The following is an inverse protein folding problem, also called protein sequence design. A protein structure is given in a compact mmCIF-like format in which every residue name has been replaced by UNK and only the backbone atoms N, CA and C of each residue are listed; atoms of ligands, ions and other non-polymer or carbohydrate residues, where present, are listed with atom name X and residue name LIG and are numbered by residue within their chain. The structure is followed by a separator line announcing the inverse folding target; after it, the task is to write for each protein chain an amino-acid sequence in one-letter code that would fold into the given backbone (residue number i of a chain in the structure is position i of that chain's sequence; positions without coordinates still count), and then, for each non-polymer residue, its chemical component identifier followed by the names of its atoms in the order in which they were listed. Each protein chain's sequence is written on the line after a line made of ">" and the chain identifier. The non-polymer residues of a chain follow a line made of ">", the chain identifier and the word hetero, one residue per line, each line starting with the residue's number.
data_IF_332295257332
#
_entry.id   IF_332295257332
#
_cell.length_a   1.000
_cell.length_b   1.000
_cell.length_c   1.000
_cell.angle_alpha   90.00
_cell.angle_beta   90.00
_cell.angle_gamma   90.00
#
_symmetry.space_group_name_H-M   'P 1'
#
loop_
_entity.id
_entity.type
_entity.pdbx_description
1 polymer ?
#
# COMPACT_ATOMS: atom_id res chain seq x y z
N UNK A 1 -2.80 4.03 16.00
CA UNK A 1 -3.71 3.53 15.77
C UNK A 1 -3.92 2.26 15.16
N UNK A 2 -4.94 1.26 15.00
CA UNK A 2 -5.40 0.09 14.18
C UNK A 2 -5.89 -0.12 13.38
N UNK A 3 -6.05 -0.83 11.93
CA UNK A 3 -6.87 -1.03 11.30
C UNK A 3 -6.89 -2.60 11.19
N UNK A 4 -7.99 -3.37 11.39
CA UNK A 4 -8.62 -4.02 12.40
C UNK A 4 -9.91 -4.59 11.21
N UNK A 5 -9.29 -5.96 10.76
CA UNK A 5 -10.67 -6.71 10.07
C UNK A 5 -10.75 -8.01 11.18
N UNK A 6 -12.38 -7.90 10.99
CA UNK A 6 -12.98 -8.99 11.46
C UNK A 6 -13.28 -10.38 10.60
N UNK A 7 -12.89 -11.61 11.24
CA UNK A 7 -12.79 -12.82 10.05
C UNK A 7 -14.45 -12.74 9.88
N UNK A 8 -14.99 -13.33 10.89
CA UNK A 8 -16.41 -13.85 11.40
C UNK A 8 -17.65 -12.92 11.09
N UNK A 9 -17.62 -11.80 11.48
CA UNK A 9 -18.49 -10.52 10.44
C UNK A 9 -18.56 -10.07 9.96
N UNK A 10 -17.05 -10.28 8.78
CA UNK A 10 -16.04 -9.61 7.45
C UNK A 10 -15.71 -8.34 7.81
N UNK A 11 -16.67 -7.36 8.91
CA UNK A 11 -16.48 -5.94 9.20
C UNK A 11 -14.45 -5.56 9.13
N UNK A 12 -14.36 -4.64 8.42
CA UNK A 12 -12.97 -4.20 8.10
C UNK A 12 -13.00 -2.91 8.35
N UNK A 13 -12.11 -1.88 8.69
CA UNK A 13 -11.51 -0.78 9.22
C UNK A 13 -10.73 -0.54 8.14
N UNK A 14 -11.15 0.94 7.30
CA UNK A 14 -10.31 1.51 6.45
C UNK A 14 -10.26 3.07 6.83
N UNK A 15 -9.28 3.10 6.23
CA UNK A 15 -9.07 4.87 5.93
C UNK A 15 -9.22 5.25 4.76
N UNK A 16 -10.24 6.84 4.85
CA UNK A 16 -10.71 7.11 3.53
C UNK A 16 -10.27 8.55 3.37
N UNK A 17 -9.67 9.57 2.27
CA UNK A 17 -9.61 10.79 2.83
C UNK A 17 -10.63 12.03 2.81
N UNK A 18 -10.40 13.13 3.02
CA UNK A 18 -11.41 13.94 2.77
C UNK A 18 -11.67 14.04 1.10
N UNK A 19 -13.02 14.26 0.85
CA UNK A 19 -13.21 14.75 -0.80
C UNK A 19 -12.31 15.71 -1.46
N UNK A 20 -12.12 16.98 -0.88
CA UNK A 20 -11.49 17.88 -0.66
C UNK A 20 -10.52 18.14 0.38
N UNK A 21 -9.42 19.44 0.86
CA UNK A 21 -8.87 20.00 1.49
C UNK A 21 -10.17 21.24 1.88
N UNK A 22 -10.92 21.14 1.35
CA UNK A 22 -12.23 22.19 2.33
C UNK A 22 -13.66 21.32 2.40
N UNK A 23 -13.74 19.91 2.22
CA UNK A 23 -14.75 19.18 2.78
C UNK A 23 -14.69 17.85 2.83
N UNK A 24 -14.63 17.59 4.10
CA UNK A 24 -14.49 16.82 5.19
C UNK A 24 -15.43 15.15 4.27
N UNK A 25 -16.16 15.39 3.72
CA UNK A 25 -16.93 14.30 3.67
C UNK A 25 -16.09 13.46 2.68
N UNK A 26 -16.83 12.24 2.56
CA UNK A 26 -16.42 11.16 2.70
C UNK A 26 -15.55 10.89 0.83
N UNK A 27 -14.16 10.75 0.60
CA UNK A 27 -13.62 10.62 -0.86
C UNK A 27 -13.68 9.02 -1.37
N UNK A 28 -13.32 9.29 -2.51
CA UNK A 28 -13.20 8.13 -3.55
C UNK A 28 -12.44 6.90 -2.68
N UNK A 29 -11.28 7.37 -1.78
CA UNK A 29 -9.92 5.76 -2.26
C UNK A 29 -10.54 5.31 -0.35
N UNK A 30 -10.13 3.84 -0.50
CA UNK A 30 -10.18 3.30 0.91
C UNK A 30 -8.84 2.31 1.01
N UNK A 31 -8.40 2.64 1.98
CA UNK A 31 -7.34 1.99 2.16
C UNK A 31 -7.50 0.89 3.45
N UNK A 32 -7.43 -0.40 3.58
CA UNK A 32 -7.91 -1.29 4.47
C UNK A 32 -6.60 -2.52 4.12
N UNK A 33 -6.91 -3.33 5.43
CA UNK A 33 -6.16 -4.69 5.22
C UNK A 33 -7.06 -5.70 4.58
N UNK A 34 -5.89 -6.40 3.65
CA UNK A 34 -6.69 -7.13 2.67
C UNK A 34 -7.80 -8.60 3.18
N UNK A 35 -8.52 -8.81 1.87
CA UNK A 35 -9.43 -10.11 2.78
C UNK A 35 -8.50 -10.99 2.56
N UNK A 36 -7.81 -11.53 1.62
CA UNK A 36 -7.26 -12.71 1.69
C UNK A 36 -5.78 -13.00 1.89
N UNK A 37 -5.43 -14.10 3.12
CA UNK A 37 -4.43 -14.98 2.70
C UNK A 37 -3.14 -14.44 3.58
N UNK A 38 -2.61 -13.48 2.68
CA UNK A 38 -1.09 -13.02 3.06
C UNK A 38 -0.96 -11.32 3.72
N UNK A 39 -1.92 -11.07 4.34
CA UNK A 39 -1.76 -9.98 5.67
C UNK A 39 -0.85 -8.82 4.95
N UNK A 40 -1.73 -8.00 3.86
CA UNK A 40 -1.35 -6.56 2.87
C UNK A 40 -2.17 -5.50 3.42
N UNK A 41 -2.10 -4.56 2.83
CA UNK A 41 -2.70 -2.80 3.19
C UNK A 41 -2.71 -2.45 1.33
N UNK A 42 -4.60 -2.64 1.39
CA UNK A 42 -4.66 -2.50 0.22
C UNK A 42 -5.39 -0.88 -0.04
N UNK A 43 -4.87 -0.42 -0.92
CA UNK A 43 -5.36 0.85 -1.55
C UNK A 43 -6.68 0.65 -2.97
N UNK A 44 -7.90 1.24 -2.66
CA UNK A 44 -9.13 0.59 -3.86
C UNK A 44 -9.72 1.94 -3.96
N UNK A 45 -10.24 2.18 -5.34
CA UNK A 45 -11.32 3.33 -5.24
C UNK A 45 -12.40 2.28 -5.97
N UNK A 46 -13.48 2.10 -5.05
CA UNK A 46 -14.41 0.68 -5.77
C UNK A 46 -14.06 -0.33 -5.35
N UNK A 47 -14.35 -1.19 -6.63
CA UNK A 47 -13.54 -2.64 -6.94
C UNK A 47 -12.10 -2.38 -7.36
N UNK A 48 -11.64 -1.48 -7.74
CA UNK A 48 -10.46 -1.51 -8.30
C UNK A 48 -9.07 -0.85 -7.76
N UNK A 49 -8.53 -1.80 -7.06
CA UNK A 49 -7.19 -1.94 -6.50
C UNK A 49 -6.06 -1.37 -7.33
N UNK A 50 -5.41 -0.26 -6.92
CA UNK A 50 -4.73 0.96 -6.73
C UNK A 50 -3.23 0.47 -6.67
N UNK A 51 -3.08 -0.23 -5.71
CA UNK A 51 -1.47 -0.36 -4.89
C UNK A 51 -1.66 -1.26 -3.73
N UNK A 52 -1.09 -1.74 -3.49
CA UNK A 52 -0.83 -2.70 -2.50
C UNK A 52 0.83 -2.96 -1.73
N UNK A 53 0.52 -3.05 -0.28
CA UNK A 53 2.18 -2.98 0.44
C UNK A 53 2.65 -4.16 0.46
N UNK A 54 2.05 -5.30 -0.72
CA UNK A 54 2.96 -6.80 -0.56
C UNK A 54 2.57 -7.14 0.89
N UNK A 55 2.77 -8.57 0.72
CA UNK A 55 2.64 -9.83 2.14
C UNK A 55 3.30 -9.05 2.98
N UNK A 56 2.99 -8.93 4.66
CA UNK A 56 3.63 -9.04 5.88
C UNK A 56 4.71 -10.22 5.83
N UNK A 57 6.18 -9.89 6.14
CA UNK A 57 7.12 -11.06 6.23
C UNK A 57 7.90 -10.94 7.67
N UNK A 58 6.92 -10.88 8.77
CA UNK A 58 7.18 -10.82 9.74
C UNK A 58 7.99 -9.11 10.67
N UNK A 59 8.49 -9.03 9.58
CA UNK A 59 9.46 -7.77 9.97
C UNK A 59 8.62 -6.37 9.49
N UNK A 60 8.20 -6.33 8.24
CA UNK A 60 7.63 -5.28 7.81
C UNK A 60 6.85 -6.00 6.22
N UNK A 61 5.96 -5.00 5.53
CA UNK A 61 5.54 -5.14 4.87
C UNK A 61 6.41 -5.05 3.18
N UNK A 62 6.40 -6.11 2.36
CA UNK A 62 7.60 -6.28 1.38
C UNK A 62 7.49 -5.49 0.05
N UNK A 63 6.69 -4.59 0.10
CA UNK A 63 6.29 -3.22 -0.73
C UNK A 63 6.77 -2.30 0.04
N UNK A 64 7.29 -2.32 0.32
CA UNK A 64 7.51 -1.01 1.75
C UNK A 64 8.69 -1.12 2.19
N UNK A 65 10.31 -0.24 1.88
CA UNK A 65 10.96 -0.25 2.77
C UNK A 65 10.57 0.24 3.91
N UNK A 66 10.88 0.26 4.89
CA UNK A 66 10.11 1.11 6.38
C UNK A 66 11.36 1.25 7.10
N UNK A 67 12.18 2.16 6.95
CA UNK A 67 13.11 2.62 8.09
C UNK A 67 12.02 3.81 8.60
N UNK A 68 11.59 3.22 9.93
CA UNK A 68 10.64 4.40 10.85
C UNK A 68 11.21 5.00 12.03
N UNK A 69 10.69 5.45 12.43
CA UNK A 69 10.24 6.12 14.02
C UNK A 69 9.31 5.10 14.97
N UNK A 70 8.75 4.31 13.82
CA UNK A 70 7.79 2.81 14.50
C UNK A 70 8.05 1.99 14.13
N UNK A 71 7.56 0.92 15.51
CA UNK A 71 7.91 -0.45 15.26
C UNK A 71 6.29 -0.67 14.68
N UNK A 72 6.34 -1.42 13.52
CA UNK A 72 4.99 -1.96 12.84
C UNK A 72 4.73 -3.31 13.03
N UNK A 73 3.52 -3.86 13.46
CA UNK A 73 3.41 -5.04 13.37
C UNK A 73 1.66 -5.79 12.81
N UNK A 74 2.20 -6.96 12.27
CA UNK A 74 0.03 -7.53 12.17
C UNK A 74 0.31 -8.80 13.24
N UNK A 75 -0.74 -8.49 13.39
CA UNK A 75 -1.41 -9.84 14.48
C UNK A 75 -2.59 -10.16 14.08
N UNK A 76 -2.50 -12.08 13.65
CA UNK A 76 -3.52 -12.44 12.94
C UNK A 76 -3.83 -13.78 14.36
N UNK A 77 -5.27 -13.48 14.53
CA UNK A 77 -5.68 -14.81 15.69
C UNK A 77 -7.39 -15.30 14.44
N UNK A 78 -7.59 -16.07 15.36
CA UNK A 78 -8.95 -16.77 15.01
C UNK A 78 -10.14 -16.35 13.93
N UNK A 79 -10.53 -14.77 15.07
CA UNK A 79 -11.83 -13.72 14.81
C UNK A 79 -11.24 -12.68 14.16
N UNK A 80 -10.04 -12.27 14.28
CA UNK A 80 -9.11 -10.74 13.66
C UNK A 80 -8.28 -11.04 13.32
N UNK A 81 -7.69 -10.10 11.96
CA UNK A 81 -6.56 -10.03 11.49
C UNK A 81 -6.50 -7.90 12.01
N UNK A 82 -4.88 -7.70 12.73
CA UNK A 82 -5.05 -6.37 12.94
C UNK A 82 -3.83 -5.91 12.29
N UNK A 83 -3.57 -5.00 11.88
CA UNK A 83 -2.20 -4.23 11.76
C UNK A 83 -2.01 -2.95 12.64
N UNK A 84 -1.11 -2.68 13.12
CA UNK A 84 -0.61 -1.33 14.49
C UNK A 84 0.66 -1.29 14.06
N UNK A 85 0.90 0.36 14.42
CA UNK A 85 2.29 0.60 14.90
C UNK A 85 2.49 0.87 16.11
N UNK A 86 3.44 1.01 16.82
CA UNK A 86 4.21 1.33 18.07
C UNK A 86 5.35 2.56 18.06
N UNK A 87 5.25 3.90 18.46
CA UNK A 87 6.24 4.68 18.26
C UNK A 87 7.68 4.33 19.05
N UNK A 88 8.71 4.53 18.67
CA UNK A 88 9.97 4.31 19.61
C UNK A 88 10.89 5.52 19.93
N UNK A 89 9.75 6.60 19.86
CA UNK A 89 9.98 7.63 20.83
C UNK A 89 8.49 8.16 21.42
N UNK A 90 8.38 8.08 22.00
CA UNK A 90 7.02 8.91 23.15
C UNK A 90 6.28 10.12 22.64
N UNK A 91 7.99 11.40 22.53
CA UNK A 91 7.96 12.38 21.97
C UNK A 91 7.59 12.83 21.00
N UNK A 92 7.46 12.09 19.71
CA UNK A 92 7.32 12.28 18.40
C UNK A 92 5.93 11.40 18.30
N UNK A 93 4.95 12.79 17.12
CA UNK A 93 3.82 12.16 16.64
C UNK A 93 3.84 11.42 15.90
N UNK A 94 3.28 10.82 15.16
CA UNK A 94 2.83 10.18 13.81
C UNK A 94 1.43 9.56 13.33
N UNK A 95 1.10 10.12 12.38
CA UNK A 95 0.25 10.15 11.59
C UNK A 95 0.11 9.55 10.36
N UNK A 96 -0.72 8.58 10.01
CA UNK A 96 -0.89 8.10 8.56
C UNK A 96 -2.41 9.03 8.14
N UNK A 97 -2.48 9.18 6.72
CA UNK A 97 -3.07 9.42 6.03
C UNK A 97 -3.32 9.19 4.59
N UNK A 98 -4.49 9.78 4.18
CA UNK A 98 -4.28 9.24 2.60
C UNK A 98 -4.80 10.52 2.32
N UNK A 99 -4.50 11.11 0.75
CA UNK A 99 -4.77 12.00 0.20
C UNK A 99 -6.12 11.62 -0.70
N UNK A 100 -6.42 13.09 -1.20
CA UNK A 100 -7.82 13.07 -1.84
C UNK A 100 -7.47 12.20 -3.29
N UNK A 101 -6.40 12.93 -3.76
CA UNK A 101 -5.32 11.74 -4.82
C UNK A 101 -4.90 10.17 -4.39
N UNK A 102 -4.75 9.82 -3.47
CA UNK A 102 -5.12 8.17 -3.13
C UNK A 102 -3.18 8.03 -3.11
N UNK A 103 -2.36 9.42 -1.98
CA UNK A 103 -1.16 8.92 -1.79
C UNK A 103 -1.45 8.66 -0.35
N UNK A 104 -0.94 8.06 -0.09
CA UNK A 104 -0.92 7.25 1.74
C UNK A 104 0.58 8.16 1.82
N UNK A 105 0.44 8.96 2.96
CA UNK A 105 1.30 9.46 3.59
C UNK A 105 1.54 9.50 4.91
N UNK A 106 2.78 9.19 5.72
CA UNK A 106 3.01 9.19 7.29
C UNK A 106 3.52 10.73 7.03
N UNK A 107 3.30 11.18 8.47
CA UNK A 107 3.56 12.01 8.77
C UNK A 107 3.90 12.49 10.32
N UNK A 108 5.20 12.69 10.56
CA UNK A 108 5.80 13.14 11.52
C UNK A 108 5.72 14.57 12.28
N UNK A 109 5.94 14.72 13.80
CA UNK A 109 6.13 15.78 14.11
C UNK A 109 6.77 15.36 15.68
N UNK A 110 7.88 15.68 15.59
CA UNK A 110 9.15 15.97 16.66
C UNK A 110 8.63 16.93 18.00
N UNK A 111 8.92 16.65 19.21
CA UNK A 111 9.09 17.53 20.08
C UNK A 111 10.03 18.84 19.44
N UNK A 112 9.94 20.08 19.89
CA UNK A 112 10.49 21.38 19.19
C UNK A 112 9.81 21.60 17.73
N UNK A 113 9.67 20.93 16.96
CA UNK A 113 9.04 21.07 15.37
C UNK A 113 7.79 21.32 15.37
N UNK A 114 7.39 22.98 14.97
CA UNK A 114 6.06 23.61 15.15
C UNK A 114 4.87 22.89 14.15
N UNK A 115 5.59 21.71 13.33
CA UNK A 115 4.13 21.65 11.92
C UNK A 115 4.24 20.01 12.17
N UNK A 116 3.98 19.57 11.35
CA UNK A 116 4.08 18.44 10.40
C UNK A 116 4.78 18.22 9.12
N UNK A 117 5.34 17.33 9.34
CA UNK A 117 6.49 16.89 8.25
C UNK A 117 5.96 15.71 7.39
N UNK A 118 6.07 15.58 6.10
CA UNK A 118 6.06 14.62 5.31
C UNK A 118 7.16 13.59 5.75
N UNK A 119 7.21 12.25 6.18
CA UNK A 119 8.07 11.01 6.78
C UNK A 119 7.93 10.31 5.50
N UNK A 120 6.81 9.06 5.11
CA UNK A 120 6.97 8.76 4.39
C UNK A 120 5.77 8.85 3.03
N UNK A 121 5.90 8.42 1.69
CA UNK A 121 5.03 8.61 0.25
C UNK A 121 5.01 6.71 0.45
N UNK A 122 3.77 6.22 0.26
CA UNK A 122 3.72 4.37 -0.10
C UNK A 122 3.93 4.04 -1.00
N UNK A 123 3.57 5.20 -2.15
CA UNK A 123 3.54 4.80 -3.43
C UNK A 123 4.60 6.03 -4.15
N UNK A 124 5.43 5.43 -4.12
CA UNK A 124 7.23 6.24 -4.77
C UNK A 124 7.20 6.40 -6.06
N UNK A 125 7.09 5.30 -7.04
CA UNK A 125 7.28 5.45 -8.25
C UNK A 125 5.91 4.60 -9.19
N UNK A 126 6.29 4.34 -10.21
CA UNK A 126 5.23 4.00 -11.43
C UNK A 126 4.78 2.25 -10.77
N UNK A 127 6.17 1.54 -10.61
CA UNK A 127 5.80 0.48 -10.42
C UNK A 127 5.34 0.31 -9.00
N UNK A 128 4.69 0.63 -8.16
CA UNK A 128 3.72 1.20 -6.68
C UNK A 128 2.62 0.44 -7.35
N UNK A 129 1.63 0.89 -8.86
CA UNK A 129 1.05 1.33 -9.91
C UNK A 129 0.23 -0.22 -9.75
N UNK A 130 -0.89 -0.31 -8.97
CA UNK A 130 -0.84 -2.57 -8.95
C UNK A 130 -1.36 -2.70 -10.37
N UNK A 131 -0.76 -4.02 -10.73
CA UNK A 131 -1.02 -4.94 -12.44
C UNK A 131 -0.59 -3.65 -13.30
N UNK A 132 0.22 -2.36 -12.99
CA UNK A 132 0.94 -2.00 -14.10
C UNK A 132 2.14 -3.10 -15.15
N UNK A 133 2.43 -3.78 -15.13
CA UNK A 133 3.08 -4.95 -15.74
C UNK A 133 2.21 -5.78 -16.27
N UNK A 134 1.10 -6.27 -15.85
CA UNK A 134 0.21 -7.19 -16.37
C UNK A 134 0.75 -8.39 -15.76
N UNK A 135 0.26 -9.72 -15.89
CA UNK A 135 1.05 -11.25 -15.43
C UNK A 135 2.32 -11.71 -15.80
N UNK A 136 2.87 -12.24 -14.88
CA UNK A 136 4.41 -12.60 -15.32
C UNK A 136 5.04 -11.87 -15.82
N UNK A 137 4.64 -10.30 -15.97
CA UNK A 137 5.37 -8.89 -15.80
C UNK A 137 6.72 -8.97 -14.42
N UNK A 138 7.55 -7.70 -14.98
CA UNK A 138 8.36 -7.45 -13.79
C UNK A 138 8.60 -5.67 -13.93
N UNK A 139 8.31 -4.86 -13.49
CA UNK A 139 8.68 -3.38 -13.73
C UNK A 139 9.96 -2.94 -12.73
N UNK A 140 10.27 -2.34 -13.53
CA UNK A 140 11.63 -1.86 -13.10
C UNK A 140 12.02 -0.22 -13.44
N UNK A 141 12.05 0.79 -12.82
CA UNK A 141 12.62 1.65 -12.64
C UNK A 141 13.74 2.57 -13.91
N UNK A 142 14.61 1.51 -13.65
CA UNK A 142 15.53 1.40 -14.50
C UNK A 142 15.47 1.30 -15.73
N UNK A 143 14.75 0.14 -16.24
CA UNK A 143 14.63 0.02 -17.79
C UNK A 143 13.29 0.75 -18.61
N UNK A 144 14.19 0.98 -19.61
CA UNK A 144 12.99 1.50 -20.75
C UNK A 144 12.42 -0.17 -21.91
N UNK A 145 11.72 -0.28 -22.14
CA UNK A 145 10.58 -0.11 -21.16
C UNK A 145 10.50 -0.90 -19.95
N UNK A 146 9.54 0.26 -19.37
CA UNK A 146 9.68 0.07 -17.57
C UNK A 146 9.09 -1.39 -17.34
N UNK A 147 8.52 -1.94 -18.10
CA UNK A 147 7.69 -3.12 -17.94
C UNK A 147 8.67 -4.39 -18.49
N UNK A 148 9.12 -5.72 -18.52
CA UNK A 148 9.83 -6.90 -18.68
C UNK A 148 9.11 -8.01 -18.27
N UNK A 149 9.40 -9.20 -19.00
CA UNK A 149 8.81 -10.46 -18.85
C UNK A 149 9.54 -11.01 -18.03
N UNK A 150 8.99 -11.80 -17.23
CA UNK A 150 9.83 -12.67 -15.99
C UNK A 150 10.50 -13.78 -17.11
N UNK A 151 11.50 -14.53 -16.93
CA UNK A 151 12.76 -15.32 -17.53
C UNK A 151 11.52 -16.85 -17.84
N UNK A 152 11.35 -16.64 -18.98
CA UNK A 152 10.83 -18.08 -19.58
C UNK A 152 9.35 -17.08 -20.26
N UNK A 153 9.34 -16.09 -19.77
CA UNK A 153 7.90 -15.45 -20.80
C UNK A 153 8.40 -14.78 -21.85
N UNK A 154 7.73 -14.74 -22.62
CA UNK A 154 7.24 -13.63 -23.81
C UNK A 154 6.24 -12.59 -24.29
N UNK A 155 6.29 -10.93 -24.62
CA UNK A 155 5.02 -10.72 -24.70
C UNK A 155 4.09 -11.07 -25.89
N UNK A 156 2.78 -10.81 -25.40
CA UNK A 156 1.66 -11.44 -26.19
C UNK A 156 1.55 -10.38 -27.29
N UNK A 157 2.17 -9.43 -27.47
CA UNK A 157 1.79 -8.15 -28.95
C UNK A 157 3.11 -6.99 -28.56
N UNK A 158 3.69 -6.55 -30.23
CA UNK A 158 4.57 -6.34 -30.19
C UNK A 158 3.99 -4.53 -30.22
N UNK A 159 2.57 -4.38 -30.26
CA UNK A 159 2.00 -2.75 -29.80
C UNK A 159 1.57 -2.32 -28.44
N UNK A 160 2.49 -3.30 -27.26
CA UNK A 160 2.46 -2.31 -26.17
C UNK A 160 1.28 -1.79 -25.45
N UNK A 161 0.06 -2.75 -25.56
CA UNK A 161 -0.94 -2.45 -24.65
C UNK A 161 -0.85 -3.59 -23.99
N UNK A 162 -0.93 -4.36 -23.84
CA UNK A 162 -1.14 -5.66 -22.79
C UNK A 162 0.01 -6.58 -22.77
N UNK A 163 0.45 -7.04 -21.64
CA UNK A 163 1.36 -8.13 -21.37
C UNK A 163 0.71 -9.05 -20.71
N UNK A 164 0.53 -10.22 -21.21
CA UNK A 164 0.26 -11.75 -20.81
C UNK A 164 1.29 -12.83 -21.00
N UNK A 165 2.22 -12.73 -20.19
CA UNK A 165 3.37 -13.85 -20.52
C UNK A 165 2.81 -15.06 -20.40
N UNK A 166 2.86 -15.68 -21.75
CA UNK A 166 2.93 -17.43 -21.65
C UNK A 166 4.15 -17.93 -21.77
N UNK A 167 4.42 -18.96 -21.04
CA UNK A 167 5.43 -20.14 -21.15
C UNK A 167 6.15 -20.16 -22.23
N UNK A 168 7.47 -20.03 -22.68
CA UNK A 168 7.99 -20.05 -23.52
C UNK A 168 7.95 -21.51 -23.75
N UNK A 169 7.82 -22.67 -24.70
CA UNK A 169 7.39 -23.87 -25.14
C UNK A 169 8.85 -23.65 -25.67
#
# INVERSE_FOLDING_TARGET
>A
MKLVRNKITGFNWHLTPWKSPQDPSQGHYAYQLGPYGYHELILRVGSVIKYRTAPWNGIQFSGMHILNPTYDFVLDNDDEVYYGYKLLNSSTLFRLALTQDGFGLSYIRSDGNQGWVVYLIATTDICDKYGISGPNGACSIDKSPVCSCLKGFITFNKTGTWWIGHIAV
#
